data_IF_998384416045
#
_entry.id   IF_998384416045
#
_cell.length_a   1.000
_cell.length_b   1.000
_cell.length_c   1.000
_cell.angle_alpha   90.00
_cell.angle_beta   90.00
_cell.angle_gamma   90.00
#
_symmetry.space_group_name_H-M   'P 1'
#
loop_
_entity.id
_entity.type
_entity.pdbx_description
1 polymer ?
#
# COMPACT_ATOMS: atom_id res chain seq x y z
N UNK A 1 22.22 1.74 44.18
CA UNK A 1 21.55 0.42 43.68
C UNK A 1 21.27 0.58 42.71
N UNK A 2 22.32 0.72 41.34
CA UNK A 2 22.92 -0.84 40.94
C UNK A 2 21.93 -1.98 40.90
N UNK A 3 22.18 -2.26 39.70
CA UNK A 3 21.79 -3.73 39.04
C UNK A 3 22.70 -3.36 37.86
N UNK A 4 23.91 -3.67 37.96
CA UNK A 4 24.96 -3.20 36.19
C UNK A 4 24.86 -4.74 35.64
N UNK A 5 25.49 -4.71 34.33
CA UNK A 5 26.72 -5.09 33.43
C UNK A 5 26.39 -6.32 33.21
N UNK A 6 26.65 -6.97 32.04
CA UNK A 6 27.19 -7.75 31.37
C UNK A 6 27.13 -7.84 29.91
N UNK A 7 27.77 -7.84 28.92
CA UNK A 7 28.63 -8.25 28.70
C UNK A 7 29.90 -7.08 27.65
N UNK A 8 30.95 -7.05 28.17
CA UNK A 8 32.04 -6.69 27.50
C UNK A 8 32.84 -7.35 26.88
N UNK A 9 33.19 -7.87 25.79
CA UNK A 9 34.06 -8.31 24.74
C UNK A 9 34.99 -7.74 24.07
N UNK A 10 36.12 -7.30 24.33
CA UNK A 10 36.85 -5.95 23.57
C UNK A 10 37.44 -7.31 22.39
N UNK A 11 37.74 -6.12 21.32
CA UNK A 11 38.83 -6.24 20.01
C UNK A 11 38.53 -5.56 19.38
N UNK A 12 39.79 -4.86 19.69
CA UNK A 12 39.99 -3.59 18.68
C UNK A 12 40.01 -4.28 17.06
N UNK A 13 39.16 -3.58 16.27
CA UNK A 13 39.36 -3.41 15.21
C UNK A 13 39.08 -1.87 14.56
N UNK A 14 40.34 -1.14 14.24
CA UNK A 14 39.85 -0.21 12.86
C UNK A 14 39.26 -0.67 11.91
N UNK A 15 37.62 -0.43 12.20
CA UNK A 15 36.56 -0.16 10.80
C UNK A 15 37.06 1.08 9.87
N UNK A 16 37.70 0.51 8.64
CA UNK A 16 37.39 1.49 7.35
C UNK A 16 36.26 2.13 7.32
N UNK A 17 36.06 3.24 7.70
CA UNK A 17 34.62 4.45 7.23
C UNK A 17 34.10 3.77 5.74
N UNK A 18 34.58 3.34 5.02
CA UNK A 18 34.28 2.87 3.74
C UNK A 18 32.75 2.25 3.34
N UNK A 19 33.12 0.72 4.36
CA UNK A 19 32.11 -0.19 4.18
C UNK A 19 30.42 0.08 4.88
N UNK A 20 30.64 0.92 5.64
CA UNK A 20 29.05 1.52 5.94
C UNK A 20 27.82 2.14 5.33
N UNK A 21 28.85 2.74 4.34
CA UNK A 21 28.04 3.94 3.25
C UNK A 21 27.38 2.38 2.49
N UNK A 22 28.45 1.34 1.88
CA UNK A 22 27.77 0.00 1.39
C UNK A 22 27.17 -0.80 2.19
N UNK A 23 27.06 -1.01 3.21
CA UNK A 23 26.18 -1.51 3.85
C UNK A 23 24.91 -1.21 3.94
N UNK A 24 24.80 -0.06 3.73
CA UNK A 24 23.55 1.30 4.19
C UNK A 24 22.86 1.53 2.59
N UNK A 25 23.74 1.58 1.35
CA UNK A 25 23.12 1.11 0.16
C UNK A 25 22.71 -0.25 -0.25
N UNK A 26 23.19 -1.51 0.64
CA UNK A 26 22.38 -2.84 0.20
C UNK A 26 21.33 -2.76 1.30
N UNK A 27 21.64 -2.28 2.65
CA UNK A 27 20.10 -2.18 3.27
C UNK A 27 18.55 -1.52 2.99
N UNK A 28 18.74 -0.94 1.72
CA UNK A 28 17.76 0.25 1.31
C UNK A 28 17.22 -0.44 0.04
N UNK A 29 17.44 -1.52 -0.76
CA UNK A 29 16.58 -2.02 -1.61
C UNK A 29 15.12 -2.64 -1.13
N UNK A 30 14.63 -1.48 0.11
CA UNK A 30 13.24 -1.62 0.42
C UNK A 30 12.15 -1.67 -0.66
N UNK A 31 11.58 -2.69 -0.79
CA UNK A 31 10.57 -2.79 -2.16
C UNK A 31 9.92 -1.31 -2.17
N UNK A 32 9.69 -0.65 -3.34
CA UNK A 32 8.78 0.40 -3.16
C UNK A 32 7.48 0.34 -2.64
N UNK A 33 6.73 1.41 -1.84
CA UNK A 33 5.96 0.95 -1.13
C UNK A 33 4.75 0.19 -2.24
N UNK A 34 3.40 -0.70 -2.29
CA UNK A 34 2.23 -0.84 -3.00
C UNK A 34 1.21 0.40 -1.93
N UNK A 35 0.51 1.19 -2.58
CA UNK A 35 -0.32 1.79 -1.87
C UNK A 35 -1.63 1.31 -2.39
N UNK A 36 -3.02 0.92 -1.09
CA UNK A 36 -4.10 0.99 -1.12
C UNK A 36 -5.15 2.43 -1.15
N UNK A 37 -5.83 2.89 -2.12
CA UNK A 37 -6.63 3.46 -1.77
C UNK A 37 -7.94 2.90 -1.69
N UNK A 38 -8.54 2.36 -0.15
CA UNK A 38 -9.94 2.24 -0.43
C UNK A 38 -10.99 3.25 0.17
N UNK A 39 -12.41 3.36 -0.41
CA UNK A 39 -12.91 4.04 -0.49
C UNK A 39 -13.97 4.13 0.40
N UNK A 40 -14.18 5.06 1.24
CA UNK A 40 -15.36 4.52 2.82
C UNK A 40 -16.32 6.04 3.18
N UNK A 41 -17.20 5.65 3.39
CA UNK A 41 -17.84 6.80 3.53
C UNK A 41 -17.71 7.03 5.03
N UNK A 42 -17.85 6.27 5.84
CA UNK A 42 -17.92 5.36 7.64
C UNK A 42 -17.03 4.17 7.14
N UNK A 43 -15.91 4.70 8.47
CA UNK A 43 -15.44 3.51 8.91
C UNK A 43 -15.81 2.53 9.97
N UNK A 44 -15.75 1.56 9.22
CA UNK A 44 -16.33 0.75 9.70
C UNK A 44 -15.73 -1.50 9.85
N UNK A 45 -16.29 -1.72 10.74
CA UNK A 45 -15.63 -3.59 10.84
C UNK A 45 -14.66 -3.80 9.25
N UNK A 46 -15.24 -3.66 8.66
CA UNK A 46 -15.04 -4.24 7.69
C UNK A 46 -13.78 -2.62 6.80
N UNK A 47 -13.73 -2.16 7.10
CA UNK A 47 -12.81 -1.35 6.92
C UNK A 47 -11.67 -1.29 7.77
N UNK A 48 -11.64 -2.03 8.77
CA UNK A 48 -10.68 -2.33 9.53
C UNK A 48 -10.11 -3.57 9.23
N UNK A 49 -11.10 -4.51 8.93
CA UNK A 49 -10.43 -6.10 8.48
C UNK A 49 -9.33 -5.96 7.16
N UNK A 50 -9.98 -5.13 5.95
CA UNK A 50 -9.06 -4.60 5.03
C UNK A 50 -7.74 -3.83 5.28
N UNK A 51 -8.50 -2.86 5.96
CA UNK A 51 -6.37 -2.26 6.54
C UNK A 51 -5.44 -2.96 7.40
N UNK A 52 -5.98 -3.70 8.51
CA UNK A 52 -5.32 -4.88 9.30
C UNK A 52 -4.73 -5.70 8.19
N UNK A 53 -5.52 -6.24 7.01
CA UNK A 53 -4.84 -6.97 5.94
C UNK A 53 -3.96 -6.50 5.27
N UNK A 54 -4.33 -5.63 5.01
CA UNK A 54 -3.21 -4.66 3.71
C UNK A 54 -1.89 -4.37 4.75
N UNK A 55 -1.91 -3.42 5.89
CA UNK A 55 -0.71 -3.87 6.55
C UNK A 55 -0.32 -4.84 7.11
N UNK A 56 -0.65 -5.98 7.07
CA UNK A 56 -0.19 -7.40 7.50
C UNK A 56 0.78 -7.78 6.17
N UNK A 57 0.09 -7.19 5.01
CA UNK A 57 1.12 -7.86 3.46
C UNK A 57 1.83 -6.86 3.36
N UNK A 58 2.10 -5.80 3.78
CA UNK A 58 2.95 -4.51 3.54
C UNK A 58 2.79 -3.42 2.21
N UNK A 59 1.40 -3.16 2.21
CA UNK A 59 0.80 -2.10 1.59
C UNK A 59 0.49 -0.81 2.56
N UNK A 60 0.77 0.30 1.77
CA UNK A 60 0.29 1.46 2.43
C UNK A 60 -0.90 1.81 2.60
N UNK A 61 -2.19 1.73 3.40
CA UNK A 61 -3.33 1.58 3.00
C UNK A 61 -3.97 3.15 3.80
N UNK A 62 -4.84 3.60 2.54
CA UNK A 62 -5.58 5.02 2.74
C UNK A 62 -6.88 4.99 2.32
N UNK A 63 -7.39 5.60 3.64
CA UNK A 63 -9.36 5.72 3.98
C UNK A 63 -9.23 6.76 2.96
N UNK A 64 -10.01 6.93 1.90
CA UNK A 64 -11.17 7.95 1.25
C UNK A 64 -12.29 8.09 1.47
N UNK A 65 -12.88 9.31 1.31
CA UNK A 65 -14.17 9.70 1.32
C UNK A 65 -14.70 9.61 3.01
N UNK A 66 -14.02 9.75 3.83
CA UNK A 66 -14.22 9.65 5.35
C UNK A 66 -15.48 10.41 5.45
N UNK A 67 -16.62 10.29 6.53
CA UNK A 67 -17.06 11.61 6.28
C UNK A 67 -18.12 12.23 5.49
N UNK A 68 -17.57 12.14 4.30
CA UNK A 68 -18.90 12.45 3.05
C UNK A 68 -19.97 11.57 2.91
N UNK A 69 -20.78 11.96 2.56
CA UNK A 69 -22.15 11.95 2.01
C UNK A 69 -22.02 10.70 0.93
N UNK A 70 -22.62 9.57 0.92
CA UNK A 70 -22.49 8.32 -0.44
C UNK A 70 -23.66 9.18 -1.09
N UNK A 71 -22.94 9.87 -2.39
CA UNK A 71 -24.12 10.19 -3.75
C UNK A 71 -24.07 9.24 -4.74
N UNK A 72 -23.75 8.01 -4.89
CA UNK A 72 -23.61 6.83 -5.64
C UNK A 72 -22.31 6.59 -5.86
N UNK A 73 -21.98 5.85 -7.58
CA UNK A 73 -21.04 5.67 -7.84
C UNK A 73 -19.91 6.34 -7.95
N UNK A 74 -20.51 7.51 -8.56
CA UNK A 74 -19.38 9.18 -8.38
C UNK A 74 -18.31 9.40 -7.55
N UNK A 75 -19.10 9.21 -6.06
CA UNK A 75 -18.54 9.46 -4.78
C UNK A 75 -17.49 8.90 -4.78
N UNK A 76 -17.01 7.72 -4.99
CA UNK A 76 -15.79 6.85 -4.84
C UNK A 76 -14.84 7.13 -5.83
N UNK A 77 -15.46 7.69 -7.28
CA UNK A 77 -14.44 8.33 -8.28
C UNK A 77 -13.70 9.31 -7.60
N UNK A 78 -14.39 10.38 -7.33
CA UNK A 78 -13.99 11.32 -6.98
C UNK A 78 -13.36 11.35 -5.61
N UNK A 79 -13.26 10.93 -4.67
CA UNK A 79 -12.88 10.75 -3.42
C UNK A 79 -11.44 10.04 -4.06
N UNK A 80 -11.23 9.59 -4.79
CA UNK A 80 -9.86 8.42 -5.30
C UNK A 80 -8.96 10.06 -5.68
N UNK A 81 -9.86 10.78 -7.05
CA UNK A 81 -8.80 11.64 -7.34
C UNK A 81 -8.39 12.25 -6.62
N UNK A 82 -9.21 13.44 -5.96
CA UNK A 82 -8.96 14.05 -4.64
C UNK A 82 -7.68 13.36 -4.07
N UNK A 83 -7.61 12.43 -3.49
CA UNK A 83 -6.55 11.47 -2.59
C UNK A 83 -5.04 11.33 -3.74
N UNK A 84 -5.70 11.12 -5.03
CA UNK A 84 -4.60 10.82 -5.75
C UNK A 84 -3.41 12.03 -6.08
N UNK A 85 -4.68 13.35 -6.52
CA UNK A 85 -3.33 14.60 -6.48
C UNK A 85 -3.19 14.48 -5.26
N UNK A 86 -3.41 14.89 -4.04
CA UNK A 86 -2.76 14.79 -3.01
C UNK A 86 -1.35 14.00 -2.54
N UNK A 87 -1.85 12.68 -3.06
CA UNK A 87 -0.32 11.85 -2.59
C UNK A 87 0.31 11.88 -3.67
N UNK A 88 0.20 12.33 -4.64
CA UNK A 88 1.60 12.78 -6.16
C UNK A 88 2.36 13.98 -5.48
N UNK A 89 1.51 15.14 -5.01
CA UNK A 89 2.26 16.24 -4.23
C UNK A 89 3.65 16.18 -3.29
N UNK A 90 2.91 14.63 -2.75
CA UNK A 90 3.75 14.47 -1.37
C UNK A 90 4.24 12.94 -0.88
N UNK A 91 3.45 12.47 -1.42
CA UNK A 91 3.87 10.83 -1.08
C UNK A 91 4.36 9.76 -2.03
N UNK A 92 3.44 10.16 -3.07
CA UNK A 92 3.49 8.88 -4.34
C UNK A 92 4.81 9.26 -5.50
N UNK A 93 5.43 8.28 -5.60
CA UNK A 93 6.52 8.58 -6.41
C UNK A 93 5.57 7.97 -7.97
N UNK A 94 6.17 8.78 -8.75
CA UNK A 94 6.08 8.15 -10.34
C UNK A 94 6.11 6.49 -10.53
N UNK A 95 6.60 5.55 -9.98
CA UNK A 95 6.92 4.18 -10.34
C UNK A 95 6.10 3.19 -9.29
N UNK A 96 5.62 4.17 -8.31
CA UNK A 96 4.93 3.37 -7.32
C UNK A 96 3.33 2.65 -7.61
N UNK A 97 3.40 2.01 -7.12
CA UNK A 97 2.21 0.88 -7.76
C UNK A 97 1.02 1.19 -6.62
N UNK A 98 -0.77 1.70 -7.44
CA UNK A 98 -1.87 2.29 -6.67
C UNK A 98 -2.57 1.24 -6.87
N UNK A 99 -3.75 0.54 -5.97
CA UNK A 99 -4.68 -0.24 -6.09
C UNK A 99 -5.76 0.66 -5.67
N UNK A 100 -6.81 0.33 -6.10
CA UNK A 100 -8.31 1.07 -6.08
C UNK A 100 -8.98 0.09 -5.41
N UNK A 101 -9.46 0.03 -4.79
CA UNK A 101 -10.32 -1.00 -4.00
C UNK A 101 -11.99 -0.74 -2.79
N UNK A 102 -12.82 -1.43 -3.18
CA UNK A 102 -13.87 -1.08 -2.47
C UNK A 102 -13.80 -1.71 -0.74
N UNK A 103 -14.11 -0.73 0.08
CA UNK A 103 -13.68 -1.14 1.54
C UNK A 103 -14.13 -1.81 2.32
N UNK A 104 -15.25 -2.20 2.19
CA UNK A 104 -16.25 -3.68 2.63
C UNK A 104 -16.38 -4.46 2.76
N UNK A 105 -15.82 -4.89 1.44
CA UNK A 105 -16.30 -6.24 0.88
C UNK A 105 -14.76 -7.14 0.06
N UNK A 106 -14.14 -6.23 0.37
CA UNK A 106 -12.59 -6.97 0.21
C UNK A 106 -11.81 -7.10 1.19
N UNK A 107 -10.44 -8.13 1.34
CA UNK A 107 -9.51 -7.75 1.86
C UNK A 107 -8.58 -8.59 1.02
N UNK A 108 -7.34 -8.14 1.45
CA UNK A 108 -5.91 -8.70 1.03
C UNK A 108 -5.57 -10.08 1.83
N UNK A 109 -4.77 -11.05 0.75
CA UNK A 109 -4.56 -12.15 1.45
C UNK A 109 -3.23 -12.59 0.98
N UNK A 110 -1.93 -11.91 -0.11
CA UNK A 110 -0.86 -12.20 -0.28
C UNK A 110 -0.45 -10.56 0.04
N UNK A 111 1.22 -10.92 -0.06
CA UNK A 111 2.07 -9.84 0.16
C UNK A 111 2.31 -8.82 -1.18
N UNK A 112 2.48 -7.44 -0.60
CA UNK A 112 2.68 -6.73 -1.56
C UNK A 112 3.89 -7.29 -2.60
N UNK A 113 4.67 -7.79 -2.54
CA UNK A 113 5.80 -8.32 -3.33
C UNK A 113 5.44 -9.21 -4.52
N UNK A 114 4.30 -10.31 -3.72
CA UNK A 114 3.69 -11.18 -4.84
C UNK A 114 2.96 -10.21 -6.31
N UNK A 115 2.30 -8.88 -5.67
CA UNK A 115 1.65 -8.51 -6.57
C UNK A 115 2.76 -7.93 -7.70
N UNK A 116 3.64 -6.88 -7.06
CA UNK A 116 4.68 -6.62 -8.09
C UNK A 116 5.56 -7.66 -8.63
N UNK A 117 5.56 -8.49 -8.45
CA UNK A 117 6.28 -9.79 -9.08
C UNK A 117 5.43 -10.10 -10.43
N UNK A 118 4.04 -10.51 -10.04
CA UNK A 118 3.22 -10.28 -11.34
C UNK A 118 2.90 -9.58 -12.17
N UNK A 119 3.17 -7.97 -11.36
CA UNK A 119 3.01 -6.89 -12.51
C UNK A 119 4.46 -6.60 -13.29
N UNK A 120 5.75 -7.33 -13.20
CA UNK A 120 6.97 -7.10 -13.98
C UNK A 120 6.72 -6.95 -15.12
N UNK A 121 6.38 -7.81 -16.13
CA UNK A 121 5.80 -8.02 -17.56
C UNK A 121 4.90 -7.31 -18.11
N UNK A 122 4.26 -6.59 -17.04
CA UNK A 122 3.15 -5.62 -17.81
C UNK A 122 3.93 -4.11 -18.44
N UNK A 123 3.56 -3.61 -19.38
CA UNK A 123 3.97 -2.32 -19.00
C UNK A 123 4.26 -0.87 -18.27
N UNK A 124 4.77 -0.57 -18.51
CA UNK A 124 4.68 0.55 -17.71
C UNK A 124 3.48 1.72 -18.11
N UNK A 125 2.89 1.97 -16.79
CA UNK A 125 1.42 3.44 -17.20
C UNK A 125 0.26 2.78 -17.56
N UNK A 126 0.40 0.89 -17.31
CA UNK A 126 -0.85 0.41 -18.17
C UNK A 126 -1.98 0.10 -16.53
N UNK A 127 -3.19 0.19 -17.01
CA UNK A 127 -3.90 0.64 -15.61
C UNK A 127 -4.71 -1.11 -15.85
N UNK A 128 -4.98 -1.99 -14.78
CA UNK A 128 -5.64 -2.88 -15.02
C UNK A 128 -6.58 -2.81 -13.94
N UNK A 129 -7.52 -3.33 -14.68
CA UNK A 129 -9.02 -3.42 -14.26
C UNK A 129 -9.33 -4.92 -13.43
N UNK A 130 -10.42 -5.16 -12.43
CA UNK A 130 -10.54 -6.39 -11.75
C UNK A 130 -11.42 -6.93 -13.09
N UNK A 131 -11.91 -8.22 -13.62
CA UNK A 131 -12.35 -9.00 -14.36
C UNK A 131 -13.91 -9.67 -13.86
N UNK A 132 -14.65 -10.07 -14.12
CA UNK A 132 -15.68 -10.70 -14.08
C UNK A 132 -16.51 -11.06 -15.00
N UNK A 133 -17.60 -11.89 -14.75
CA UNK A 133 -18.13 -13.04 -15.71
C UNK A 133 -19.72 -12.25 -16.30
N UNK A 134 -19.63 -11.16 -15.97
CA UNK A 134 -21.00 -10.50 -16.41
C UNK A 134 -20.56 -8.74 -16.38
N UNK A 135 -21.24 -8.50 -17.63
CA UNK A 135 -21.19 -7.12 -17.93
C UNK A 135 -22.34 -6.22 -17.21
N UNK A 136 -21.82 -5.90 -15.98
CA UNK A 136 -22.71 -4.50 -15.39
C UNK A 136 -22.59 -3.25 -16.04
N UNK A 137 -23.55 -2.61 -16.05
CA UNK A 137 -25.43 -2.89 -15.26
C UNK A 137 -25.74 -3.87 -16.36
N UNK A 138 -25.51 -3.64 -17.92
CA UNK A 138 -27.08 -3.86 -18.26
C UNK A 138 -27.30 -5.31 -18.56
N UNK A 139 -26.33 -6.47 -17.93
CA UNK A 139 -27.18 -7.81 -17.72
C UNK A 139 -28.14 -8.12 -16.98
N UNK A 140 -28.42 -6.93 -15.98
CA UNK A 140 -29.39 -7.49 -14.75
C UNK A 140 -30.84 -6.21 -15.35
N UNK A 141 -30.55 -6.26 -16.52
CA UNK A 141 -31.81 -5.45 -17.13
C UNK A 141 -32.94 -6.25 -18.06
N UNK A 142 -32.69 -7.37 -18.20
CA UNK A 142 -33.37 -9.14 -19.06
C UNK A 142 -33.85 -9.70 -18.21
#
# INVERSE_FOLDING_TARGET
SSFAELWRCGAGLRRNSTGARAAKAAMSSSSRPVHVLACATEYRQETAILQRSAARNGFRFHTVGLGEPWKGFATKFLAYERTLRRLLDTTLQPEDLVMLLDAWDTVILAPADELRAKLTAIPPKTILGGTERVCGPNHFLV
#
